data_IF_264272314301
#
_entry.id   IF_264272314301
#
_cell.length_a   1.000
_cell.length_b   1.000
_cell.length_c   1.000
_cell.angle_alpha   90.00
_cell.angle_beta   90.00
_cell.angle_gamma   90.00
#
_symmetry.space_group_name_H-M   'P 1'
#
loop_
_entity.id
_entity.type
_entity.pdbx_description
1 polymer ?
#
# COMPACT_ATOMS: atom_id res chain seq x y z
N UNK A 1 -26.43 1.55 -19.36
CA UNK A 1 -25.11 1.34 -19.67
C UNK A 1 -24.64 0.21 -19.06
N UNK A 2 -24.18 -0.53 -19.37
CA UNK A 2 -22.93 -1.30 -18.42
C UNK A 2 -21.49 -1.16 -18.07
N UNK A 3 -21.43 -0.52 -16.90
CA UNK A 3 -20.05 0.20 -16.48
C UNK A 3 -19.09 -1.48 -17.14
N UNK A 4 -17.91 -0.58 -17.84
CA UNK A 4 -16.74 -1.34 -17.93
C UNK A 4 -16.60 -2.08 -16.80
N UNK A 5 -15.92 -2.89 -16.56
CA UNK A 5 -15.50 -3.62 -15.79
C UNK A 5 -14.11 -3.34 -14.90
N UNK A 6 -13.45 -2.48 -15.44
CA UNK A 6 -12.42 -2.00 -15.01
C UNK A 6 -12.65 -0.70 -14.56
N UNK A 7 -14.02 -0.11 -14.66
CA UNK A 7 -14.58 0.91 -14.09
C UNK A 7 -14.84 0.91 -12.62
N UNK A 8 -15.78 -0.31 -12.89
CA UNK A 8 -16.30 -1.00 -11.56
C UNK A 8 -15.03 -1.14 -10.48
N UNK A 9 -14.08 -2.08 -10.84
CA UNK A 9 -12.77 -1.99 -10.23
C UNK A 9 -12.37 -0.76 -9.48
N UNK A 10 -12.00 -0.01 -10.54
CA UNK A 10 -11.48 1.23 -10.03
C UNK A 10 -12.77 2.11 -9.00
N UNK A 11 -14.09 2.10 -9.07
CA UNK A 11 -14.56 2.50 -8.13
C UNK A 11 -14.50 2.05 -6.50
N UNK A 12 -14.50 0.64 -6.69
CA UNK A 12 -14.67 -0.28 -5.48
C UNK A 12 -13.19 -0.30 -4.86
N UNK A 13 -11.80 0.46 -5.65
CA UNK A 13 -10.37 0.92 -5.10
C UNK A 13 -10.39 1.88 -4.04
N UNK A 14 -11.50 3.05 -5.05
CA UNK A 14 -11.55 3.91 -4.38
C UNK A 14 -12.22 4.25 -3.44
N UNK A 15 -13.48 3.12 -3.45
CA UNK A 15 -14.24 2.95 -1.81
C UNK A 15 -13.23 2.76 -0.77
N UNK A 16 -12.88 1.49 -0.79
CA UNK A 16 -11.87 1.46 -0.32
C UNK A 16 -10.76 2.26 0.33
N UNK A 17 -10.42 2.47 -0.55
CA UNK A 17 -9.19 3.67 -0.22
C UNK A 17 -9.64 4.96 0.78
N UNK A 18 -11.23 5.27 0.51
CA UNK A 18 -11.59 6.52 1.01
C UNK A 18 -12.06 6.10 2.27
N UNK A 19 -12.57 5.06 2.46
CA UNK A 19 -13.17 4.30 3.80
C UNK A 19 -11.90 3.91 4.84
N UNK A 20 -10.80 3.91 4.08
CA UNK A 20 -9.76 3.06 5.13
C UNK A 20 -8.36 3.30 4.49
N UNK A 21 -8.31 4.91 4.88
CA UNK A 21 -7.05 5.18 4.07
C UNK A 21 -6.03 5.00 4.38
N UNK A 22 -5.70 4.45 6.33
CA UNK A 22 -4.70 4.14 6.70
C UNK A 22 -4.45 2.48 6.89
N UNK A 23 -5.21 2.25 7.21
CA UNK A 23 -5.38 0.35 7.81
C UNK A 23 -6.46 -0.28 6.77
N UNK A 24 -6.07 -1.02 5.64
CA UNK A 24 -6.92 -1.70 4.73
C UNK A 24 -6.73 -2.72 4.68
N UNK A 25 -7.80 -3.78 4.39
CA UNK A 25 -7.74 -5.32 3.88
C UNK A 25 -7.32 -5.23 2.55
N UNK A 26 -5.63 -5.80 2.26
CA UNK A 26 -5.25 -6.28 1.13
C UNK A 26 -6.47 -6.60 0.25
N UNK A 27 -6.45 -6.90 -0.98
CA UNK A 27 -7.28 -7.57 -1.92
C UNK A 27 -5.97 -8.12 -2.73
N UNK A 28 -6.12 -9.44 -3.28
CA UNK A 28 -5.32 -10.12 -4.06
C UNK A 28 -5.99 -10.68 -5.18
N UNK A 29 -5.02 -10.83 -6.42
CA UNK A 29 -5.73 -11.44 -7.73
C UNK A 29 -5.38 -13.53 -7.34
N UNK A 30 -6.30 -13.70 -8.11
CA UNK A 30 -5.85 -15.32 -8.50
C UNK A 30 -4.51 -15.67 -8.13
N UNK A 31 -4.03 -16.82 -7.10
CA UNK A 31 -3.19 -17.54 -7.29
C UNK A 31 -2.45 -16.94 -6.28
N UNK A 32 -2.43 -15.84 -5.91
CA UNK A 32 -1.71 -14.89 -5.01
C UNK A 32 -1.95 -15.42 -3.26
N UNK A 33 -0.90 -15.49 -2.85
CA UNK A 33 -1.43 -15.35 -1.16
C UNK A 33 -0.69 -14.11 -0.33
N UNK A 34 -1.08 -13.97 1.03
CA UNK A 34 -1.10 -12.90 1.78
C UNK A 34 0.62 -13.25 2.40
N UNK A 35 0.92 -12.10 2.86
CA UNK A 35 2.28 -11.84 3.59
C UNK A 35 3.85 -11.55 2.72
N UNK A 36 4.40 -12.45 3.00
CA UNK A 36 5.54 -12.40 2.23
C UNK A 36 5.56 -13.69 0.93
N UNK A 37 4.16 -14.41 1.41
CA UNK A 37 4.73 -15.65 -0.20
C UNK A 37 4.09 -15.25 -1.33
N UNK A 38 3.26 -13.29 -1.17
CA UNK A 38 2.83 -13.25 -2.38
C UNK A 38 4.68 -12.73 -2.97
N UNK A 39 5.61 -12.15 -3.08
CA UNK A 39 6.63 -12.03 -3.31
C UNK A 39 7.86 -13.08 -3.26
N UNK A 40 7.67 -14.23 -2.33
CA UNK A 40 8.62 -15.43 -2.13
C UNK A 40 7.91 -16.55 -3.36
N UNK A 41 6.42 -16.56 -3.78
CA UNK A 41 6.21 -17.22 -4.79
C UNK A 41 6.96 -17.21 -5.86
N UNK A 42 7.76 -15.99 -6.36
CA UNK A 42 8.06 -15.52 -7.61
C UNK A 42 9.41 -15.99 -7.39
N UNK A 43 10.44 -15.75 -6.43
CA UNK A 43 11.53 -17.02 -6.47
C UNK A 43 11.61 -18.49 -7.46
N UNK A 44 12.27 -18.42 -7.89
CA UNK A 44 12.80 -19.98 -8.55
C UNK A 44 13.32 -21.02 -7.88
N UNK A 45 14.55 -20.27 -6.90
CA UNK A 45 15.39 -21.11 -6.19
C UNK A 45 15.12 -21.13 -5.02
N UNK A 46 15.85 -21.99 -4.31
CA UNK A 46 15.97 -21.62 -2.43
C UNK A 46 16.93 -20.03 -1.85
N UNK A 47 18.12 -20.48 -2.58
CA UNK A 47 18.62 -19.10 -2.58
C UNK A 47 17.89 -17.82 -2.30
N UNK A 48 17.61 -17.41 -3.95
CA UNK A 48 16.63 -16.41 -4.31
C UNK A 48 15.50 -16.12 -2.83
N UNK A 49 14.71 -17.12 -2.44
CA UNK A 49 14.23 -17.47 -1.41
C UNK A 49 15.17 -16.93 -0.32
N UNK A 50 15.67 -17.04 0.14
CA UNK A 50 16.73 -16.65 1.52
C UNK A 50 17.53 -15.07 1.04
N UNK A 51 17.68 -15.06 0.21
CA UNK A 51 17.83 -13.16 -0.01
C UNK A 51 16.86 -12.45 0.16
N UNK A 52 15.95 -12.67 -0.77
CA UNK A 52 14.69 -12.04 -0.14
C UNK A 52 14.15 -11.91 1.28
N UNK A 53 14.49 -12.79 2.00
CA UNK A 53 14.14 -13.00 3.09
C UNK A 53 14.49 -12.07 4.13
N UNK A 54 16.57 -12.50 4.16
CA UNK A 54 17.43 -11.56 4.30
C UNK A 54 17.45 -10.27 4.98
N UNK A 55 17.00 -9.71 2.93
CA UNK A 55 16.52 -8.36 2.55
C UNK A 55 15.26 -7.97 3.57
N UNK A 56 14.10 -8.78 3.71
CA UNK A 56 13.51 -8.48 4.99
C UNK A 56 13.58 -7.89 5.94
N UNK A 57 14.13 -9.04 6.75
CA UNK A 57 15.01 -8.67 7.67
C UNK A 57 15.64 -7.86 7.71
N UNK A 58 16.76 -7.22 7.60
CA UNK A 58 17.40 -6.21 7.30
C UNK A 58 16.61 -5.19 7.43
N UNK A 59 15.58 -4.24 7.24
CA UNK A 59 15.01 -3.64 7.23
C UNK A 59 13.67 -3.55 8.24
N UNK A 60 13.45 -4.31 9.18
CA UNK A 60 12.94 -4.63 10.62
C UNK A 60 13.33 -3.10 10.81
N UNK A 61 11.79 -2.46 11.34
CA UNK A 61 11.91 -1.33 12.25
C UNK A 61 12.51 -1.66 13.93
N UNK A 62 13.59 -0.70 13.83
CA UNK A 62 14.63 -1.19 15.29
C UNK A 62 15.13 -2.78 15.71
N UNK A 63 15.37 -3.51 14.11
CA UNK A 63 16.69 -4.31 14.29
C UNK A 63 17.66 -3.73 14.38
N UNK A 64 18.51 -4.67 15.76
CA UNK A 64 20.15 -3.91 16.10
C UNK A 64 20.05 -2.61 16.76
N UNK A 65 19.18 -3.11 18.13
CA UNK A 65 19.56 -2.28 19.54
C UNK A 65 19.71 -3.68 20.30
N UNK A 66 21.59 -3.79 20.81
CA UNK A 66 21.57 -4.71 21.46
C UNK A 66 20.45 -4.57 23.14
N UNK A 67 20.04 -5.29 23.50
CA UNK A 67 18.95 -4.96 25.04
C UNK A 67 20.52 -5.22 25.84
N UNK A 68 20.76 -3.97 26.33
CA UNK A 68 21.61 -4.01 27.50
C UNK A 68 21.05 -4.35 28.76
N UNK A 69 20.85 -5.34 28.69
CA UNK A 69 20.70 -6.43 30.36
C UNK A 69 22.05 -7.12 30.45
N UNK A 70 22.93 -6.21 31.57
CA UNK A 70 24.38 -6.96 32.06
C UNK A 70 23.14 -8.25 32.56
N UNK A 71 23.97 -9.42 32.16
CA UNK A 71 23.75 -10.79 33.42
C UNK A 71 22.76 -10.59 34.53
N UNK A 72 21.78 -11.62 33.98
CA UNK A 72 21.61 -13.31 35.09
C UNK A 72 20.37 -13.40 35.36
N UNK A 73 20.75 -15.13 34.71
CA UNK A 73 19.84 -15.94 34.37
C UNK A 73 18.84 -16.50 33.76
N UNK A 74 18.70 -17.74 33.09
CA UNK A 74 17.50 -18.21 32.49
C UNK A 74 16.85 -19.00 32.87
N UNK A 75 15.48 -17.76 32.57
CA UNK A 75 14.34 -18.04 32.66
C UNK A 75 13.41 -17.84 31.29
N UNK A 76 12.37 -18.85 31.19
CA UNK A 76 12.03 -19.69 29.88
C UNK A 76 10.85 -18.24 29.78
N UNK A 77 11.08 -16.71 29.48
CA UNK A 77 10.56 -15.44 29.17
C UNK A 77 10.06 -15.47 27.76
N UNK A 78 8.80 -15.68 28.24
CA UNK A 78 7.72 -15.59 27.06
C UNK A 78 7.54 -14.11 26.39
N UNK A 79 8.03 -13.94 25.36
CA UNK A 79 8.60 -12.79 24.31
C UNK A 79 7.26 -11.56 24.49
N UNK A 80 7.69 -10.57 25.50
CA UNK A 80 6.41 -9.38 25.55
C UNK A 80 5.65 -9.55 24.56
N UNK A 81 4.16 -9.57 24.25
CA UNK A 81 3.54 -10.21 23.44
C UNK A 81 3.06 -8.51 22.64
N UNK A 82 3.73 -7.98 22.90
CA UNK A 82 4.05 -6.15 22.60
C UNK A 82 4.44 -5.63 21.38
N UNK A 83 5.60 -6.35 20.89
CA UNK A 83 6.13 -5.72 20.03
C UNK A 83 6.77 -6.68 18.59
N UNK A 84 5.96 -7.74 18.86
CA UNK A 84 6.17 -8.88 17.49
C UNK A 84 5.41 -7.89 16.05
N UNK A 85 6.26 -7.85 15.26
CA UNK A 85 5.69 -7.33 13.86
C UNK A 85 6.00 -8.04 13.24
N UNK A 86 4.69 -7.97 11.97
CA UNK A 86 5.13 -9.21 10.42
C UNK A 86 5.16 -8.03 9.52
N UNK A 87 5.83 -8.93 8.63
CA UNK A 87 6.42 -7.74 7.36
C UNK A 87 4.64 -9.06 6.68
N UNK A 88 3.88 -7.75 5.91
CA UNK A 88 2.99 -7.43 5.19
C UNK A 88 3.54 -6.78 3.75
N UNK A 89 3.59 -7.18 2.47
CA UNK A 89 3.12 -6.83 1.01
C UNK A 89 1.82 -6.47 0.97
N UNK A 90 2.77 -5.28 0.78
CA UNK A 90 1.32 -4.15 0.21
C UNK A 90 1.43 -4.08 -1.71
N UNK A 91 0.04 -4.09 -2.04
CA UNK A 91 -0.29 -3.80 -3.40
C UNK A 91 -1.65 -3.42 -3.71
N UNK A 92 -1.83 -3.29 -5.11
CA UNK A 92 -2.61 -2.53 -5.65
C UNK A 92 -3.00 -3.13 -6.95
N UNK A 93 -4.27 -3.23 -7.66
CA UNK A 93 -4.49 -3.42 -9.43
C UNK A 93 -3.86 -2.07 -9.78
N UNK A 94 -3.16 -1.52 -10.69
CA UNK A 94 -3.09 -1.30 -11.68
C UNK A 94 -3.79 -1.16 -13.05
N UNK A 95 -4.93 -0.38 -13.11
CA UNK A 95 -5.88 -0.66 -13.96
C UNK A 95 -5.88 -0.20 -15.54
N UNK A 96 -4.67 1.10 -15.26
CA UNK A 96 -3.95 1.57 -16.73
C UNK A 96 -2.95 0.39 -17.43
N UNK A 97 -1.81 0.15 -16.16
CA UNK A 97 -1.32 -1.21 -17.17
C UNK A 97 -1.81 -2.48 -16.73
N UNK A 98 -3.07 -3.10 -16.19
CA UNK A 98 -3.98 -3.83 -16.05
C UNK A 98 -2.82 -5.06 -15.44
N UNK A 99 -1.63 -4.63 -14.19
CA UNK A 99 -0.84 -5.28 -13.52
C UNK A 99 -1.30 -5.37 -12.15
N UNK A 100 -0.74 -5.92 -11.31
CA UNK A 100 -0.77 -6.39 -9.48
C UNK A 100 0.51 -5.71 -9.57
N UNK A 101 0.67 -3.89 -9.34
CA UNK A 101 1.41 -3.28 -8.24
C UNK A 101 1.76 -3.60 -6.61
N UNK A 102 2.89 -4.17 -7.06
CA UNK A 102 3.45 -4.30 -5.44
C UNK A 102 4.24 -2.89 -5.02
N UNK A 103 3.61 -2.30 -4.27
CA UNK A 103 4.44 -1.14 -3.90
C UNK A 103 5.47 -0.87 -2.68
N UNK A 104 4.99 -1.46 -1.69
CA UNK A 104 6.23 -1.81 -0.48
C UNK A 104 5.83 -2.97 0.43
N UNK A 105 7.08 -3.37 1.01
CA UNK A 105 6.84 -4.09 2.22
C UNK A 105 6.71 -3.25 3.55
N UNK A 106 5.53 -3.31 4.70
CA UNK A 106 5.41 -2.64 5.45
C UNK A 106 4.93 -3.66 6.70
N UNK A 107 5.87 -3.49 7.86
CA UNK A 107 6.11 -3.93 9.02
C UNK A 107 4.73 -3.92 10.04
N UNK A 108 4.09 -4.91 9.82
CA UNK A 108 2.03 -5.10 10.81
C UNK A 108 2.81 -5.15 12.09
N UNK A 109 1.88 -4.82 13.30
CA UNK A 109 1.21 -5.53 14.34
C UNK A 109 0.51 -6.65 14.00
N UNK A 110 0.17 -7.69 14.55
CA UNK A 110 -0.90 -8.94 14.83
C UNK A 110 -2.11 -8.29 14.36
N UNK A 111 -2.65 -7.05 14.91
CA UNK A 111 -3.95 -6.90 14.96
C UNK A 111 -4.49 -6.17 13.89
N UNK A 112 -2.97 -5.43 12.70
CA UNK A 112 -3.34 -4.49 11.72
C UNK A 112 -3.18 -5.76 10.57
N UNK A 113 -2.36 -6.42 11.02
CA UNK A 113 -1.90 -7.58 9.89
C UNK A 113 -3.32 -8.76 9.70
N UNK A 114 -3.96 -8.94 10.86
CA UNK A 114 -5.38 -9.84 10.24
C UNK A 114 -6.32 -8.82 9.48
N UNK A 115 -6.55 -7.52 9.76
CA UNK A 115 -7.04 -6.66 9.19
C UNK A 115 -6.67 -6.59 7.33
N UNK A 116 -5.40 -6.45 7.45
CA UNK A 116 -4.76 -6.66 6.13
C UNK A 116 -4.80 -7.59 5.12
N UNK A 117 -5.06 -8.64 6.37
CA UNK A 117 -5.14 -10.37 5.83
C UNK A 117 -6.45 -10.96 5.33
N UNK A 118 -7.01 -10.16 4.26
CA UNK A 118 -8.18 -10.13 4.42
C UNK A 118 -8.97 -11.19 4.91
N UNK A 119 -8.71 -12.52 4.09
CA UNK A 119 -8.73 -13.91 4.92
C UNK A 119 -8.73 -14.27 6.38
N UNK A 120 -7.82 -13.86 6.86
CA UNK A 120 -7.19 -14.46 8.30
C UNK A 120 -8.36 -13.62 9.11
N UNK A 121 -8.94 -12.02 8.38
CA UNK A 121 -10.05 -11.27 9.34
C UNK A 121 -11.42 -12.18 9.18
N UNK A 122 -11.94 -12.57 7.96
CA UNK A 122 -12.97 -13.22 7.48
C UNK A 122 -12.82 -14.43 8.81
N UNK A 123 -12.08 -15.44 8.64
CA UNK A 123 -11.96 -16.81 9.66
C UNK A 123 -12.25 -16.46 11.02
N UNK A 124 -10.91 -15.25 11.63
CA UNK A 124 -11.36 -14.61 12.83
C UNK A 124 -13.12 -14.24 13.16
N UNK A 125 -13.57 -13.75 12.57
CA UNK A 125 -15.31 -13.28 12.26
C UNK A 125 -16.29 -14.70 12.39
N UNK A 126 -15.56 -16.02 12.06
CA UNK A 126 -16.29 -16.99 12.40
C UNK A 126 -15.76 -17.65 13.32
N UNK A 127 -14.55 -17.77 13.78
CA UNK A 127 -14.04 -18.54 15.45
C UNK A 127 -14.04 -17.73 16.42
N UNK A 128 -14.18 -16.29 16.31
CA UNK A 128 -14.37 -15.50 17.55
C UNK A 128 -14.51 -14.21 17.44
N UNK A 129 -15.86 -14.13 16.81
CA UNK A 129 -16.81 -13.12 17.25
C UNK A 129 -16.15 -11.69 18.04
N UNK A 130 -16.27 -12.42 19.05
CA UNK A 130 -15.85 -11.18 20.70
C UNK A 130 -14.32 -10.47 20.07
N UNK A 131 -13.47 -11.08 19.66
CA UNK A 131 -11.61 -10.83 19.50
C UNK A 131 -12.32 -9.89 17.75
N UNK A 132 -13.08 -10.60 16.91
CA UNK A 132 -13.35 -10.11 15.51
C UNK A 132 -13.68 -8.66 16.04
N UNK A 133 -14.64 -8.40 16.41
CA UNK A 133 -15.30 -7.01 16.99
C UNK A 133 -14.28 -5.76 17.38
N UNK A 134 -13.22 -6.51 18.34
CA UNK A 134 -12.28 -5.57 18.71
C UNK A 134 -11.28 -5.11 17.85
N UNK A 135 -11.26 -5.82 16.60
CA UNK A 135 -10.37 -5.93 15.46
C UNK A 135 -11.09 -4.94 14.84
N UNK A 136 -12.31 -5.05 14.18
CA UNK A 136 -12.94 -4.00 13.73
C UNK A 136 -13.40 -2.56 14.41
N UNK A 137 -13.31 -2.44 15.66
CA UNK A 137 -12.95 -1.06 16.36
C UNK A 137 -11.52 -0.52 16.25
N UNK A 138 -10.65 -1.39 16.54
CA UNK A 138 -9.37 -1.04 15.68
C UNK A 138 -8.91 -0.39 14.22
N UNK A 139 -9.55 -1.11 13.27
CA UNK A 139 -9.87 -0.65 12.24
C UNK A 139 -10.47 0.55 11.85
N UNK A 140 -11.83 1.33 12.19
CA UNK A 140 -12.30 2.17 12.77
C UNK A 140 -11.82 3.40 13.07
N UNK A 141 -10.52 3.03 14.40
CA UNK A 141 -9.65 4.25 14.73
C UNK A 141 -8.60 4.68 14.42
N UNK A 142 -8.22 3.63 13.74
CA UNK A 142 -6.64 3.60 12.77
C UNK A 142 -6.95 4.53 11.29
N UNK A 143 -8.42 4.19 10.83
CA UNK A 143 -8.58 5.16 9.71
C UNK A 143 -9.36 6.19 10.19
N UNK A 144 -9.53 6.56 11.65
CA UNK A 144 -9.75 8.11 12.00
C UNK A 144 -11.48 8.27 12.10
N UNK A 145 -12.25 7.17 12.11
CA UNK A 145 -13.17 6.58 12.35
C UNK A 145 -14.04 6.82 13.57
N UNK A 146 -15.14 6.57 14.53
CA UNK A 146 -15.40 6.09 15.39
C UNK A 146 -15.77 5.02 15.30
N UNK A 147 -15.41 3.78 16.99
CA UNK A 147 -15.28 2.71 17.25
C UNK A 147 -16.75 2.03 16.98
N UNK A 148 -17.53 2.64 16.93
CA UNK A 148 -19.33 2.32 16.84
C UNK A 148 -19.65 2.01 15.62
N UNK A 149 -19.12 2.49 14.61
CA UNK A 149 -19.69 3.10 13.24
C UNK A 149 -19.90 1.21 12.90
N UNK A 150 -20.18 0.42 13.24
CA UNK A 150 -19.85 -1.16 12.29
C UNK A 150 -20.88 -0.69 10.89
N UNK A 151 -21.21 -0.08 10.66
CA UNK A 151 -22.55 0.37 9.39
C UNK A 151 -20.87 0.26 8.38
N UNK A 152 -19.94 1.49 8.73
CA UNK A 152 -19.15 2.28 7.89
C UNK A 152 -18.12 0.61 7.97
N UNK A 153 -17.75 0.07 8.60
CA UNK A 153 -16.84 -1.10 8.66
C UNK A 153 -17.14 -2.57 7.45
N UNK A 154 -18.90 -2.14 7.75
CA UNK A 154 -19.90 -3.56 6.75
C UNK A 154 -19.31 -2.73 4.90
N UNK A 155 -19.44 -1.77 5.24
CA UNK A 155 -19.79 -0.70 4.09
C UNK A 155 -17.75 -1.51 3.40
N UNK A 156 -16.83 -0.99 4.32
CA UNK A 156 -15.43 -1.24 3.92
C UNK A 156 -15.49 -2.39 3.63
N UNK A 157 -15.33 -3.60 4.04
CA UNK A 157 -15.13 -4.99 3.80
C UNK A 157 -15.76 -5.32 3.46
N UNK A 158 -17.29 -5.15 2.64
CA UNK A 158 -17.97 -6.03 1.40
C UNK A 158 -18.07 -4.95 0.18
N UNK A 159 -17.05 -3.98 0.10
CA UNK A 159 -16.12 -3.23 -0.98
C UNK A 159 -15.19 -4.10 -1.07
N UNK A 160 -13.90 -3.78 -0.46
CA UNK A 160 -13.07 -4.84 -0.44
C UNK A 160 -13.65 -6.57 -1.16
N UNK A 161 -14.50 -7.10 -0.52
CA UNK A 161 -14.46 -8.44 -0.87
C UNK A 161 -15.20 -8.28 -2.36
N UNK A 162 -16.29 -7.33 -2.35
CA UNK A 162 -16.08 -7.30 -3.80
C UNK A 162 -15.13 -7.37 -4.87
N UNK A 163 -14.45 -6.02 -4.31
CA UNK A 163 -13.20 -6.14 -5.56
C UNK A 163 -12.21 -7.26 -5.40
N UNK A 164 -12.02 -7.97 -4.46
CA UNK A 164 -11.23 -9.43 -4.50
C UNK A 164 -11.98 -10.39 -4.95
N UNK A 165 -13.66 -10.30 -5.40
CA UNK A 165 -14.36 -11.27 -6.17
C UNK A 165 -13.80 -11.15 -7.68
N UNK A 166 -13.69 -9.71 -8.24
CA UNK A 166 -13.72 -9.01 -9.67
C UNK A 166 -12.55 -9.79 -9.67
N UNK A 167 -11.21 -8.68 -9.48
CA UNK A 167 -10.04 -9.52 -9.17
C UNK A 167 -9.37 -10.46 -9.43
N UNK A 168 -10.19 -11.46 -8.74
CA UNK A 168 -10.29 -12.68 -8.89
C UNK A 168 -10.91 -13.78 -10.41
N UNK A 169 -11.72 -13.09 -10.96
CA UNK A 169 -12.37 -12.89 -12.33
C UNK A 169 -11.08 -12.80 -13.21
N UNK A 170 -10.03 -12.11 -13.34
CA UNK A 170 -9.19 -11.65 -13.96
C UNK A 170 -8.45 -13.26 -14.24
N UNK A 171 -7.58 -13.10 -16.00
CA UNK A 171 -6.59 -14.07 -16.02
C UNK A 171 -5.86 -13.72 -14.60
N UNK A 172 -4.58 -14.57 -14.49
CA UNK A 172 -3.53 -14.32 -13.59
C UNK A 172 -2.77 -13.00 -14.76
N UNK A 173 -2.83 -11.96 -13.36
CA UNK A 173 -2.19 -10.79 -13.74
C UNK A 173 -0.69 -10.84 -13.35
N UNK A 174 -0.06 -10.09 -14.18
CA UNK A 174 1.52 -9.57 -14.11
C UNK A 174 1.51 -8.99 -13.18
N UNK A 175 2.96 -8.95 -12.36
CA UNK A 175 3.38 -8.60 -11.02
C UNK A 175 4.29 -7.61 -11.50
N UNK A 176 4.17 -6.22 -11.13
CA UNK A 176 4.49 -5.16 -11.16
C UNK A 176 5.64 -4.76 -9.79
N UNK A 177 6.66 -4.44 -9.54
CA UNK A 177 7.87 -3.30 -8.93
C UNK A 177 8.48 -2.04 -9.35
N UNK A 178 7.66 -1.26 -8.51
CA UNK A 178 7.97 -0.13 -9.34
C UNK A 178 8.11 0.65 -10.25
N UNK A 179 6.54 -0.03 -11.12
CA UNK A 179 5.89 0.56 -12.54
C UNK A 179 6.61 -0.86 -13.17
N UNK A 180 7.15 -1.41 -12.90
CA UNK A 180 8.01 -2.41 -14.12
C UNK A 180 7.78 -3.80 -14.18
N UNK A 181 6.78 -4.12 -14.95
CA UNK A 181 6.33 -5.80 -15.00
C UNK A 181 7.42 -6.92 -14.81
N UNK A 182 7.97 -7.51 -13.59
CA UNK A 182 8.86 -8.47 -13.44
C UNK A 182 8.78 -9.61 -13.95
N UNK A 183 9.69 -10.12 -14.26
CA UNK A 183 10.10 -11.57 -15.30
C UNK A 183 11.33 -11.97 -14.37
N UNK A 184 10.81 -13.23 -12.99
CA UNK A 184 12.00 -13.50 -12.53
C UNK A 184 12.61 -15.30 -13.04
N UNK A 185 13.67 -15.10 -13.07
CA UNK A 185 14.24 -16.47 -13.75
C UNK A 185 15.34 -17.00 -12.19
N UNK A 186 15.95 -17.86 -13.22
CA UNK A 186 16.73 -18.92 -11.80
C UNK A 186 18.14 -17.86 -11.77
N UNK A 187 18.75 -17.17 -13.07
CA UNK A 187 19.85 -15.75 -12.56
C UNK A 187 19.34 -14.54 -11.88
N UNK A 188 18.06 -14.28 -11.98
CA UNK A 188 17.43 -12.63 -11.46
C UNK A 188 17.70 -12.41 -10.27
N UNK A 189 18.83 -11.56 -10.43
CA UNK A 189 19.17 -10.57 -8.70
C UNK A 189 17.81 -9.73 -8.44
N UNK A 190 17.73 -11.11 -7.05
CA UNK A 190 16.28 -10.53 -6.38
C UNK A 190 16.03 -9.53 -5.52
N UNK A 191 17.41 -9.25 -4.58
CA UNK A 191 17.82 -7.81 -3.89
C UNK A 191 17.61 -6.95 -4.79
N UNK A 192 18.42 -6.89 -5.99
CA UNK A 192 17.91 -5.84 -7.09
C UNK A 192 16.71 -5.42 -7.61
N UNK A 193 15.89 -6.49 -7.88
CA UNK A 193 14.17 -6.18 -8.12
C UNK A 193 13.32 -5.99 -6.96
N UNK A 194 13.63 -6.14 -5.78
CA UNK A 194 13.04 -5.83 -4.65
C UNK A 194 13.70 -5.14 -3.69
N UNK A 195 14.47 -4.33 -3.88
CA UNK A 195 14.83 -3.56 -3.56
C UNK A 195 13.84 -1.84 -3.26
N UNK A 196 13.40 -1.83 -4.46
CA UNK A 196 12.24 -0.27 -4.28
C UNK A 196 11.13 -0.50 -3.32
N UNK A 197 10.82 -1.89 -3.12
CA UNK A 197 10.18 -2.07 -1.97
C UNK A 197 10.02 -1.66 -0.55
N UNK A 198 11.37 -1.45 0.17
CA UNK A 198 12.06 -1.02 1.14
C UNK A 198 12.24 0.68 1.04
N UNK A 199 12.81 1.61 0.06
CA UNK A 199 12.67 2.14 0.09
C UNK A 199 12.13 3.40 -0.19
N UNK A 200 11.87 4.65 0.78
CA UNK A 200 10.98 5.59 0.83
C UNK A 200 10.83 6.27 -0.52
N UNK A 201 9.23 6.00 -0.63
CA UNK A 201 9.26 7.00 -2.24
C UNK A 201 9.55 8.68 -1.97
N UNK A 202 10.70 8.72 -2.96
CA UNK A 202 10.48 9.88 -2.29
C UNK A 202 9.90 10.82 -3.39
N UNK A 203 9.34 11.25 -3.08
CA UNK A 203 8.09 12.49 -3.59
C UNK A 203 9.42 13.05 -4.91
N UNK A 204 8.87 12.41 -5.99
CA UNK A 204 9.57 13.04 -7.21
C UNK A 204 8.72 14.71 -6.92
N UNK A 205 9.37 15.95 -6.51
CA UNK A 205 9.54 17.32 -6.76
C UNK A 205 9.12 17.14 -8.27
N UNK A 206 7.46 17.33 -8.60
CA UNK A 206 7.11 17.57 -10.26
C UNK A 206 7.66 19.03 -9.86
N UNK A 207 9.05 19.45 -11.53
CA UNK A 207 9.69 20.47 -11.19
C UNK A 207 8.38 21.25 -12.41
N UNK A 208 7.54 22.35 -12.06
CA UNK A 208 6.59 23.29 -12.38
C UNK A 208 7.50 23.82 -13.34
N UNK A 209 7.44 23.38 -14.61
CA UNK A 209 7.93 24.33 -15.70
C UNK A 209 7.14 25.40 -15.52
N UNK A 210 8.27 26.55 -14.69
CA UNK A 210 7.50 27.95 -15.53
C UNK A 210 7.52 28.47 -16.65
N UNK A 211 6.10 28.61 -17.14
CA UNK A 211 5.79 29.22 -18.50
C UNK A 211 6.85 30.46 -18.43
N UNK A 212 7.53 30.73 -19.70
CA UNK A 212 8.26 31.75 -20.03
C UNK A 212 6.93 32.79 -20.95
N UNK A 213 6.73 33.35 -19.74
CA UNK A 213 5.91 35.02 -20.15
C UNK A 213 7.24 35.35 -21.25
N UNK A 214 7.42 36.06 -22.70
CA UNK A 214 8.43 37.08 -23.41
C UNK A 214 8.14 38.15 -23.16
N UNK A 215 9.79 38.97 -22.57
CA UNK A 215 9.36 40.21 -22.24
C UNK A 215 10.00 41.03 -23.00
N UNK A 216 8.77 41.93 -23.16
CA UNK A 216 9.09 43.10 -24.64
C UNK A 216 9.21 44.82 -23.46
N UNK A 217 10.39 44.96 -23.61
CA UNK A 217 10.51 45.90 -23.23
C UNK A 217 10.32 47.25 -23.97
N UNK A 218 9.76 48.70 -23.87
CA UNK A 218 10.16 49.81 -24.76
C UNK A 218 8.84 50.93 -24.02
N UNK A 219 9.94 51.93 -23.43
CA UNK A 219 9.41 53.02 -23.10
C UNK A 219 9.29 54.35 -24.14
N UNK A 220 8.15 55.14 -23.69
CA UNK A 220 8.35 56.45 -24.26
C UNK A 220 8.29 57.17 -25.09
N UNK A 221 6.64 58.01 -25.42
CA UNK A 221 7.06 59.52 -25.41
C UNK A 221 5.53 60.18 -25.03
N UNK A 222 5.46 61.56 -24.14
CA UNK A 222 4.56 62.33 -24.22
C UNK A 222 4.72 63.27 -25.70
N UNK A 223 3.31 63.13 -25.67
CA UNK A 223 2.80 64.67 -26.47
C UNK A 223 0.94 65.42 -25.71
N UNK A 224 1.55 66.31 -24.95
CA UNK A 224 0.03 67.12 -24.92
C UNK A 224 -0.18 67.90 -26.25
N UNK A 225 -1.59 68.04 -26.38
CA UNK A 225 -1.98 69.17 -26.56
C UNK A 225 -3.69 69.23 -27.00
N UNK A 226 -4.21 69.86 -26.28
CA UNK A 226 -5.76 70.73 -26.89
C UNK A 226 -6.82 70.23 -27.10
N UNK A 227 -7.83 70.55 -26.16
CA UNK A 227 -9.41 71.45 -26.93
C UNK A 227 -9.62 71.54 -27.56
N UNK A 228 -11.13 70.97 -27.73
CA UNK A 228 -11.75 71.40 -27.90
C UNK A 228 -13.30 71.17 -27.50
N UNK A 229 -14.12 72.27 -27.83
CA UNK A 229 -15.83 72.36 -26.51
C UNK A 229 -17.04 72.13 -27.20
N UNK A 230 -17.54 71.86 -26.56
CA UNK A 230 -19.22 71.78 -26.43
C UNK A 230 -19.89 70.75 -27.80
N UNK A 231 -20.57 69.48 -27.61
CA UNK A 231 -22.44 70.63 -27.47
C UNK A 231 -23.01 69.77 -26.37
#
# INVERSE_FOLDING_TARGET
MASDPLTAVQQLQSVVTTLAPSLRPQVLPKGIEYGLDLILSLCKTEEQRQTLLALVRSQKPNGDKPSKTESEEVTDDEEEEGDYLEPQVVGTFDVENRVFAVQKVQWMHEREAVVHEFARFIELQLENPIAAKQVVQHFLEANGHKTEDSILAQQCFSAAFALQTLLRAFPRLPIAVDGKVIEIDEDTDIAEVFAPLFAPKSKKKTKTTKKQEPAKKGKAKQQKSKKRKST
#
